data_IF_564157783201
#
_entry.id   IF_564157783201
#
_cell.length_a   1.000
_cell.length_b   1.000
_cell.length_c   1.000
_cell.angle_alpha   90.00
_cell.angle_beta   90.00
_cell.angle_gamma   90.00
#
_symmetry.space_group_name_H-M   'P 1'
#
loop_
_entity.id
_entity.type
_entity.pdbx_description
1 polymer ?
2 non-polymer ?
3 non-polymer ?
4 water ?
#
# COMPACT_ATOMS: atom_id res chain seq x y z
N UNK A 4 5.70 -14.43 -15.16
CA UNK A 4 5.40 -15.86 -15.39
C UNK A 4 5.87 -16.71 -14.20
N UNK A 5 7.07 -16.47 -13.68
CA UNK A 5 7.59 -17.21 -12.53
C UNK A 5 7.50 -16.34 -11.27
N UNK A 6 7.51 -16.97 -10.08
CA UNK A 6 7.49 -16.21 -8.84
C UNK A 6 8.81 -15.45 -8.69
N UNK A 7 8.75 -14.34 -7.97
CA UNK A 7 9.92 -13.48 -7.81
C UNK A 7 10.15 -13.21 -6.36
N UNK A 8 11.43 -13.20 -5.98
CA UNK A 8 11.84 -12.82 -4.65
C UNK A 8 13.01 -11.86 -4.85
N UNK A 9 13.67 -11.50 -3.74
CA UNK A 9 14.84 -10.66 -3.73
C UNK A 9 16.07 -11.52 -3.95
N UNK A 10 17.09 -10.93 -4.52
CA UNK A 10 18.34 -11.62 -4.76
C UNK A 10 19.23 -11.59 -3.53
N UNK A 11 19.17 -10.49 -2.78
CA UNK A 11 20.00 -10.28 -1.60
C UNK A 11 19.19 -9.69 -0.49
N UNK A 12 19.74 -9.77 0.71
CA UNK A 12 19.17 -9.11 1.89
C UNK A 12 19.57 -7.62 1.77
N UNK A 13 18.68 -6.73 2.20
CA UNK A 13 18.97 -5.30 2.15
C UNK A 13 18.35 -4.65 3.38
N UNK A 14 19.00 -3.63 3.89
CA UNK A 14 18.56 -2.94 5.09
C UNK A 14 18.30 -1.47 4.87
N UNK A 15 17.35 -0.94 5.62
CA UNK A 15 17.06 0.49 5.59
C UNK A 15 16.64 0.88 6.97
N UNK A 16 16.62 2.20 7.23
CA UNK A 16 16.21 2.72 8.54
C UNK A 16 15.30 3.90 8.34
N UNK A 17 14.47 4.14 9.34
CA UNK A 17 13.56 5.26 9.27
C UNK A 17 12.86 5.44 10.58
N UNK A 18 11.82 6.25 10.54
CA UNK A 18 11.00 6.58 11.70
C UNK A 18 9.57 6.16 11.37
N UNK A 19 8.85 5.61 12.34
CA UNK A 19 7.44 5.30 12.15
C UNK A 19 6.64 6.59 12.11
N UNK A 20 5.77 6.74 11.10
CA UNK A 20 5.00 7.98 10.92
C UNK A 20 4.18 8.27 12.19
N UNK A 21 3.49 7.26 12.71
CA UNK A 21 2.63 7.50 13.88
C UNK A 21 3.35 7.34 15.19
N UNK A 22 4.20 6.35 15.31
CA UNK A 22 4.85 6.08 16.58
C UNK A 22 6.04 7.00 16.85
N UNK A 23 6.67 7.50 15.79
CA UNK A 23 7.88 8.30 15.91
C UNK A 23 9.09 7.50 16.35
N UNK A 24 8.99 6.14 16.31
CA UNK A 24 10.10 5.31 16.79
C UNK A 24 11.08 5.03 15.66
N UNK A 25 12.38 4.99 15.98
CA UNK A 25 13.42 4.64 15.01
C UNK A 25 13.17 3.17 14.72
N UNK A 26 13.21 2.79 13.46
CA UNK A 26 12.98 1.39 13.08
C UNK A 26 13.99 0.95 12.08
N UNK A 27 14.42 -0.30 12.22
CA UNK A 27 15.34 -0.91 11.27
C UNK A 27 14.53 -1.89 10.50
N UNK A 28 14.64 -1.80 9.20
CA UNK A 28 13.93 -2.62 8.26
C UNK A 28 14.92 -3.47 7.49
N UNK A 29 14.62 -4.77 7.39
CA UNK A 29 15.49 -5.66 6.63
C UNK A 29 14.60 -6.42 5.67
N UNK A 30 14.88 -6.34 4.36
CA UNK A 30 14.11 -7.12 3.39
C UNK A 30 14.95 -8.33 3.10
N UNK A 31 14.32 -9.51 3.09
CA UNK A 31 15.06 -10.74 2.83
C UNK A 31 14.37 -11.58 1.76
N UNK A 32 15.13 -12.39 0.95
CA UNK A 32 14.46 -13.32 0.03
C UNK A 32 13.63 -14.31 0.82
N UNK A 33 12.66 -14.89 0.18
CA UNK A 33 11.84 -15.90 0.83
C UNK A 33 11.54 -16.99 -0.17
N UNK A 34 11.28 -18.22 0.33
CA UNK A 34 10.94 -19.32 -0.57
C UNK A 34 9.65 -19.12 -1.34
N UNK A 35 9.46 -19.96 -2.36
CA UNK A 35 8.27 -20.00 -3.18
C UNK A 35 7.01 -20.13 -2.26
N UNK A 36 5.91 -19.47 -2.63
CA UNK A 36 4.64 -19.51 -1.91
C UNK A 36 4.69 -18.98 -0.47
N UNK A 37 5.70 -18.16 -0.14
CA UNK A 37 5.76 -17.54 1.18
C UNK A 37 4.83 -16.33 1.28
N UNK A 38 4.76 -15.56 0.19
CA UNK A 38 4.05 -14.28 0.17
C UNK A 38 4.93 -13.24 0.87
N UNK A 39 4.35 -12.10 1.23
CA UNK A 39 5.08 -11.04 1.94
C UNK A 39 4.81 -11.28 3.41
N UNK A 40 5.86 -11.53 4.18
CA UNK A 40 5.69 -11.80 5.60
C UNK A 40 6.44 -10.78 6.45
N UNK A 41 5.73 -10.11 7.36
CA UNK A 41 6.36 -9.15 8.27
C UNK A 41 6.84 -9.90 9.49
N UNK A 42 8.06 -9.61 9.93
CA UNK A 42 8.68 -10.30 11.05
C UNK A 42 9.09 -9.28 12.08
N UNK A 43 8.58 -9.41 13.30
CA UNK A 43 8.94 -8.52 14.40
C UNK A 43 10.13 -9.13 15.08
N UNK A 44 11.32 -8.71 14.66
CA UNK A 44 12.56 -9.31 15.15
C UNK A 44 13.01 -8.78 16.51
N UNK A 45 12.32 -7.78 17.03
CA UNK A 45 12.61 -7.23 18.34
C UNK A 45 11.99 -8.14 19.41
N UNK A 46 11.07 -9.01 19.01
CA UNK A 46 10.38 -9.88 19.96
C UNK A 46 10.96 -11.27 20.02
N UNK A 47 10.81 -11.91 21.17
CA UNK A 47 11.27 -13.28 21.36
C UNK A 47 10.07 -14.05 21.89
N UNK A 48 9.49 -15.00 21.14
CA UNK A 48 9.88 -15.46 19.80
C UNK A 48 9.56 -14.40 18.75
N UNK A 49 10.24 -14.51 17.63
CA UNK A 49 9.96 -13.62 16.49
C UNK A 49 8.54 -13.88 16.04
N UNK A 50 7.80 -12.79 15.81
CA UNK A 50 6.41 -12.92 15.39
C UNK A 50 6.36 -12.65 13.90
N UNK A 51 5.89 -13.65 13.16
CA UNK A 51 5.69 -13.50 11.71
C UNK A 51 4.23 -13.21 11.44
N UNK A 52 3.98 -12.22 10.61
CA UNK A 52 2.61 -11.88 10.21
C UNK A 52 2.55 -11.80 8.71
N UNK A 53 1.97 -12.80 8.05
CA UNK A 53 1.81 -12.72 6.60
C UNK A 53 0.94 -11.51 6.26
N UNK A 54 1.31 -10.81 5.19
CA UNK A 54 0.56 -9.63 4.75
C UNK A 54 -0.65 -10.07 3.97
N UNK A 55 -1.66 -10.52 4.72
CA UNK A 55 -2.89 -11.05 4.16
C UNK A 55 -4.09 -10.40 4.80
N UNK A 56 -5.17 -10.27 4.05
CA UNK A 56 -6.39 -9.62 4.53
C UNK A 56 -6.88 -10.15 5.90
N UNK A 57 -6.73 -11.46 6.13
CA UNK A 57 -7.14 -12.10 7.40
C UNK A 57 -6.35 -11.58 8.60
N UNK A 58 -5.18 -10.98 8.36
CA UNK A 58 -4.36 -10.47 9.46
C UNK A 58 -4.50 -8.98 9.65
N UNK A 59 -5.44 -8.36 8.96
CA UNK A 59 -5.61 -6.92 9.13
C UNK A 59 -6.39 -6.65 10.42
N UNK A 60 -5.92 -5.67 11.18
CA UNK A 60 -6.58 -5.24 12.41
C UNK A 60 -7.48 -4.05 12.16
N UNK A 61 -8.39 -3.75 13.10
CA UNK A 61 -9.29 -2.58 12.99
C UNK A 61 -8.47 -1.35 13.39
N UNK A 62 -8.09 -0.53 12.40
CA UNK A 62 -7.29 0.69 12.56
C UNK A 62 -7.77 1.73 11.55
N UNK A 63 -8.23 2.89 12.03
CA UNK A 63 -8.76 3.98 11.21
C UNK A 63 -7.66 4.79 10.49
N UNK A 64 -6.43 4.80 11.01
CA UNK A 64 -5.32 5.61 10.46
C UNK A 64 -4.58 5.03 9.27
N UNK A 65 -4.20 3.75 9.34
CA UNK A 65 -3.40 3.12 8.27
C UNK A 65 -3.68 1.62 8.24
N UNK A 66 -3.07 0.90 7.31
CA UNK A 66 -3.26 -0.56 7.32
C UNK A 66 -2.31 -1.16 8.36
N UNK A 67 -2.87 -1.91 9.30
CA UNK A 67 -2.15 -2.55 10.40
C UNK A 67 -2.39 -4.04 10.34
N UNK A 68 -1.34 -4.80 10.50
CA UNK A 68 -1.40 -6.24 10.55
C UNK A 68 -1.27 -6.62 12.00
N UNK A 69 -2.04 -7.60 12.42
CA UNK A 69 -2.05 -8.03 13.82
C UNK A 69 -1.94 -9.53 13.95
N UNK A 70 -1.28 -10.00 15.00
CA UNK A 70 -1.18 -11.43 15.32
C UNK A 70 -0.98 -11.47 16.81
N UNK A 71 -1.99 -11.96 17.53
CA UNK A 71 -1.95 -11.95 18.98
C UNK A 71 -2.04 -10.52 19.47
N UNK A 72 -1.15 -10.15 20.37
CA UNK A 72 -1.09 -8.79 20.89
C UNK A 72 -0.01 -7.98 20.16
N UNK A 73 0.46 -8.48 19.01
CA UNK A 73 1.53 -7.86 18.22
C UNK A 73 0.93 -7.22 16.99
N UNK A 74 1.47 -6.08 16.62
CA UNK A 74 1.04 -5.40 15.42
C UNK A 74 2.21 -4.90 14.60
N UNK A 75 1.92 -4.64 13.34
CA UNK A 75 2.83 -4.03 12.40
C UNK A 75 1.99 -2.95 11.73
N UNK A 76 2.28 -1.69 12.04
CA UNK A 76 1.53 -0.55 11.56
C UNK A 76 2.07 -0.02 10.27
N UNK A 77 1.18 0.57 9.48
CA UNK A 77 1.50 1.34 8.27
C UNK A 77 2.21 0.50 7.21
N UNK A 78 1.58 -0.58 6.81
CA UNK A 78 2.24 -1.48 5.84
C UNK A 78 1.97 -1.14 4.40
N UNK A 79 0.99 -0.27 4.13
CA UNK A 79 0.48 -0.06 2.78
C UNK A 79 1.54 0.42 1.79
N UNK A 80 2.46 1.33 2.18
CA UNK A 80 3.40 1.87 1.21
C UNK A 80 4.43 0.85 0.80
N UNK A 81 4.94 0.07 1.75
CA UNK A 81 5.90 -0.98 1.43
C UNK A 81 5.22 -2.08 0.61
N UNK A 82 3.97 -2.45 0.97
CA UNK A 82 3.23 -3.45 0.19
C UNK A 82 2.96 -2.97 -1.21
N UNK A 83 2.73 -1.65 -1.38
CA UNK A 83 2.50 -1.10 -2.71
C UNK A 83 3.75 -1.31 -3.55
N UNK A 84 4.93 -1.06 -2.93
CA UNK A 84 6.20 -1.24 -3.63
C UNK A 84 6.41 -2.70 -4.02
N UNK A 85 6.04 -3.65 -3.11
CA UNK A 85 6.19 -5.09 -3.39
C UNK A 85 5.29 -5.46 -4.57
N UNK A 86 4.08 -4.96 -4.53
CA UNK A 86 3.08 -5.20 -5.59
C UNK A 86 3.54 -4.60 -6.91
N UNK A 87 4.02 -3.35 -6.84
CA UNK A 87 4.47 -2.62 -8.02
C UNK A 87 5.63 -3.29 -8.74
N UNK A 88 6.53 -3.91 -7.97
CA UNK A 88 7.70 -4.59 -8.54
C UNK A 88 7.52 -6.09 -8.74
N UNK A 89 6.30 -6.57 -8.51
CA UNK A 89 5.93 -8.00 -8.65
C UNK A 89 6.65 -8.94 -7.69
N UNK A 90 6.95 -8.49 -6.47
CA UNK A 90 7.67 -9.34 -5.52
C UNK A 90 6.65 -10.27 -4.87
N UNK A 91 6.73 -11.57 -5.23
CA UNK A 91 5.83 -12.52 -4.61
C UNK A 91 6.22 -12.86 -3.20
N UNK A 92 7.51 -13.16 -2.99
CA UNK A 92 7.93 -13.70 -1.72
C UNK A 92 9.01 -12.87 -1.11
N UNK A 93 8.86 -12.48 0.16
CA UNK A 93 9.90 -11.72 0.87
C UNK A 93 9.56 -11.68 2.33
N UNK A 94 10.61 -11.66 3.16
CA UNK A 94 10.44 -11.40 4.58
C UNK A 94 10.74 -9.93 4.77
N UNK A 95 9.93 -9.29 5.57
CA UNK A 95 10.13 -7.89 5.89
C UNK A 95 10.37 -7.87 7.39
N UNK A 96 11.63 -7.77 7.79
CA UNK A 96 11.93 -7.78 9.21
C UNK A 96 11.91 -6.35 9.72
N UNK A 97 11.32 -6.15 10.91
CA UNK A 97 11.22 -4.84 11.56
C UNK A 97 11.64 -4.95 13.01
N UNK A 98 12.36 -3.94 13.51
CA UNK A 98 12.80 -3.86 14.90
C UNK A 98 11.75 -3.18 15.79
N UNK A 99 10.65 -2.74 15.19
CA UNK A 99 9.57 -2.06 15.90
C UNK A 99 8.22 -2.29 15.19
N UNK A 100 7.15 -1.83 15.80
CA UNK A 100 5.76 -2.06 15.41
C UNK A 100 5.27 -1.23 14.25
N UNK A 101 6.14 -0.46 13.61
CA UNK A 101 5.72 0.33 12.48
C UNK A 101 6.76 0.30 11.37
N UNK A 102 6.31 0.18 10.15
CA UNK A 102 7.17 0.24 8.96
C UNK A 102 7.64 1.71 8.87
N UNK A 103 8.92 1.97 8.56
CA UNK A 103 9.37 3.37 8.49
C UNK A 103 8.66 4.12 7.35
N UNK A 104 8.34 5.40 7.60
CA UNK A 104 7.62 6.21 6.63
C UNK A 104 8.50 6.64 5.45
N UNK A 105 9.83 6.71 5.68
CA UNK A 105 10.78 7.14 4.65
C UNK A 105 10.41 8.57 4.18
N UNK A 106 10.17 8.77 2.90
CA UNK A 106 9.80 10.10 2.43
C UNK A 106 8.26 10.23 2.27
N UNK A 107 7.52 9.22 2.75
CA UNK A 107 6.05 9.22 2.67
C UNK A 107 5.49 8.57 1.42
N UNK A 108 6.36 8.13 0.49
CA UNK A 108 5.94 7.53 -0.77
C UNK A 108 6.47 6.11 -0.81
N UNK A 109 6.39 5.44 -1.97
CA UNK A 109 6.94 4.11 -2.13
C UNK A 109 8.30 4.18 -2.83
N UNK A 110 8.76 5.39 -3.18
CA UNK A 110 10.03 5.64 -3.87
C UNK A 110 11.22 4.94 -3.22
N UNK A 111 11.49 5.26 -1.95
CA UNK A 111 12.60 4.59 -1.24
C UNK A 111 12.47 3.08 -1.23
N UNK A 112 11.25 2.55 -1.10
CA UNK A 112 11.09 1.07 -1.10
C UNK A 112 11.32 0.45 -2.45
N UNK A 113 10.81 1.09 -3.53
CA UNK A 113 11.03 0.51 -4.86
C UNK A 113 12.53 0.54 -5.18
N UNK A 114 13.24 1.56 -4.71
CA UNK A 114 14.69 1.66 -4.93
C UNK A 114 15.39 0.60 -4.09
N UNK A 115 14.96 0.44 -2.84
CA UNK A 115 15.52 -0.59 -1.95
C UNK A 115 15.34 -2.00 -2.55
N UNK A 116 14.13 -2.34 -3.01
CA UNK A 116 13.88 -3.65 -3.62
C UNK A 116 14.72 -3.87 -4.84
N UNK A 117 14.74 -2.89 -5.76
CA UNK A 117 15.55 -3.04 -6.96
C UNK A 117 17.04 -3.15 -6.63
N UNK A 118 17.50 -2.40 -5.61
CA UNK A 118 18.88 -2.44 -5.15
C UNK A 118 19.24 -3.84 -4.59
N UNK A 119 18.29 -4.55 -3.98
CA UNK A 119 18.54 -5.92 -3.46
C UNK A 119 18.66 -6.89 -4.63
N UNK A 120 18.06 -6.54 -5.77
CA UNK A 120 18.05 -7.39 -6.95
C UNK A 120 16.84 -8.29 -6.97
N UNK A 121 16.48 -8.74 -8.18
CA UNK A 121 15.33 -9.65 -8.39
C UNK A 121 15.80 -11.05 -8.68
N UNK A 122 15.17 -12.03 -8.05
CA UNK A 122 15.50 -13.43 -8.24
C UNK A 122 14.27 -14.20 -8.75
N UNK A 123 14.40 -14.80 -9.95
CA UNK A 123 13.37 -15.66 -10.51
C UNK A 123 13.37 -16.96 -9.71
N UNK A 124 12.19 -17.49 -9.40
CA UNK A 124 12.05 -18.71 -8.64
C UNK A 124 11.45 -19.81 -9.52
N UNK A 125 11.60 -21.06 -9.09
CA UNK A 125 11.14 -22.24 -9.83
C UNK A 125 9.72 -22.66 -9.43
N UNK A 126 8.78 -21.75 -9.69
CA UNK A 126 7.33 -21.92 -9.48
C UNK A 126 6.60 -20.90 -10.31
N UNK A 127 5.46 -21.31 -10.89
CA UNK A 127 4.62 -20.42 -11.67
C UNK A 127 4.08 -19.35 -10.74
N UNK A 128 3.99 -18.13 -11.26
CA UNK A 128 3.44 -17.01 -10.52
C UNK A 128 1.90 -17.17 -10.59
N UNK A 129 1.22 -16.95 -9.48
CA UNK A 129 -0.23 -17.03 -9.45
C UNK A 129 -0.79 -15.62 -9.37
N UNK A 130 -1.94 -15.41 -9.98
CA UNK A 130 -2.61 -14.13 -9.96
C UNK A 130 -4.02 -14.37 -9.43
N UNK A 131 -4.57 -13.37 -8.76
CA UNK A 131 -5.98 -13.42 -8.38
C UNK A 131 -6.73 -12.68 -9.49
N UNK A 132 -7.59 -13.39 -10.21
CA UNK A 132 -8.37 -12.81 -11.30
C UNK A 132 -9.79 -12.55 -10.84
N UNK A 133 -10.23 -11.30 -11.04
CA UNK A 133 -11.60 -10.89 -10.74
C UNK A 133 -12.51 -11.44 -11.83
N UNK A 134 -13.50 -12.25 -11.44
CA UNK A 134 -14.43 -12.83 -12.41
C UNK A 134 -15.73 -12.06 -12.52
N UNK A 135 -16.13 -11.38 -11.44
CA UNK A 135 -17.35 -10.59 -11.49
C UNK A 135 -17.22 -9.41 -10.59
N UNK A 136 -18.03 -8.40 -10.81
CA UNK A 136 -17.99 -7.19 -10.02
C UNK A 136 -18.26 -7.46 -8.55
N UNK A 137 -17.44 -6.87 -7.69
CA UNK A 137 -17.65 -6.96 -6.23
C UNK A 137 -17.52 -5.53 -5.79
N UNK A 138 -18.50 -5.00 -5.09
CA UNK A 138 -18.47 -3.60 -4.67
C UNK A 138 -18.83 -3.44 -3.20
N UNK A 139 -18.25 -2.45 -2.55
CA UNK A 139 -18.58 -2.13 -1.18
C UNK A 139 -18.80 -0.63 -1.13
N UNK A 140 -19.76 -0.22 -0.33
CA UNK A 140 -20.07 1.20 -0.17
C UNK A 140 -20.29 1.49 1.27
N UNK A 141 -20.09 2.75 1.65
CA UNK A 141 -20.43 3.24 2.96
C UNK A 141 -20.60 4.73 2.85
N UNK A 142 -21.84 5.19 2.90
CA UNK A 142 -22.13 6.61 2.76
C UNK A 142 -21.70 7.05 1.38
N UNK A 143 -20.82 8.08 1.31
CA UNK A 143 -20.38 8.59 0.02
C UNK A 143 -19.16 7.86 -0.52
N UNK A 144 -18.67 6.83 0.20
CA UNK A 144 -17.45 6.13 -0.18
C UNK A 144 -17.76 4.84 -0.93
N UNK A 145 -16.94 4.47 -1.90
CA UNK A 145 -17.16 3.23 -2.65
C UNK A 145 -15.80 2.66 -3.04
N UNK A 146 -15.69 1.32 -3.08
CA UNK A 146 -14.48 0.64 -3.55
C UNK A 146 -15.00 -0.56 -4.30
N UNK A 147 -14.51 -0.77 -5.50
CA UNK A 147 -15.06 -1.84 -6.34
C UNK A 147 -13.98 -2.56 -7.13
N UNK A 148 -14.18 -3.87 -7.31
CA UNK A 148 -13.38 -4.66 -8.23
C UNK A 148 -14.26 -4.94 -9.43
N UNK A 149 -13.69 -4.83 -10.61
CA UNK A 149 -14.41 -5.15 -11.85
C UNK A 149 -13.49 -6.06 -12.68
N UNK A 150 -14.03 -7.08 -13.40
CA UNK A 150 -13.16 -7.90 -14.27
C UNK A 150 -12.46 -6.99 -15.27
N UNK A 151 -11.18 -7.26 -15.52
CA UNK A 151 -10.34 -6.49 -16.43
C UNK A 151 -9.18 -7.39 -16.82
N UNK A 152 -8.89 -7.46 -18.12
CA UNK A 152 -7.78 -8.27 -18.61
C UNK A 152 -6.48 -7.47 -18.51
N UNK A 153 -5.99 -7.39 -17.29
CA UNK A 153 -4.79 -6.65 -16.96
C UNK A 153 -4.88 -6.19 -15.52
N UNK A 154 -4.21 -5.09 -15.21
CA UNK A 154 -4.24 -4.51 -13.87
C UNK A 154 -4.40 -3.01 -14.01
N UNK A 155 -5.51 -2.52 -13.50
CA UNK A 155 -5.86 -1.12 -13.58
C UNK A 155 -6.36 -0.64 -12.27
N UNK A 156 -5.92 0.56 -11.89
CA UNK A 156 -6.35 1.15 -10.62
C UNK A 156 -6.86 2.55 -10.92
N UNK A 157 -8.10 2.82 -10.52
CA UNK A 157 -8.74 4.12 -10.69
C UNK A 157 -9.06 4.67 -9.30
N UNK A 158 -9.02 5.98 -9.15
CA UNK A 158 -9.36 6.60 -7.88
C UNK A 158 -9.88 7.97 -8.10
N UNK A 159 -10.87 8.32 -7.28
CA UNK A 159 -11.33 9.68 -7.29
C UNK A 159 -11.39 10.17 -5.85
N UNK A 160 -10.88 11.38 -5.61
CA UNK A 160 -11.05 12.02 -4.31
C UNK A 160 -11.95 13.22 -4.56
N UNK A 161 -12.47 13.80 -3.51
CA UNK A 161 -13.35 14.96 -3.68
C UNK A 161 -13.28 15.81 -2.44
N UNK A 162 -12.22 16.62 -2.35
CA UNK A 162 -12.03 17.51 -1.21
C UNK A 162 -12.50 18.91 -1.51
N UNK A 163 -13.14 19.52 -0.51
CA UNK A 163 -13.68 20.89 -0.55
C UNK A 163 -12.62 21.80 0.00
N UNK A 164 -11.52 21.91 -0.71
CA UNK A 164 -10.37 22.67 -0.30
C UNK A 164 -9.83 23.41 -1.52
N UNK A 165 -9.34 24.67 -1.37
CA UNK A 165 -8.89 25.43 -2.55
C UNK A 165 -7.66 24.85 -3.24
N UNK A 166 -6.84 24.05 -2.53
CA UNK A 166 -5.66 23.38 -3.14
C UNK A 166 -6.16 22.33 -4.12
N UNK A 167 -7.36 21.82 -3.88
CA UNK A 167 -7.95 20.79 -4.70
C UNK A 167 -8.84 21.38 -5.79
N UNK A 168 -9.21 22.69 -5.65
CA UNK A 168 -9.98 23.48 -6.62
C UNK A 168 -9.22 23.50 -7.94
N UNK A 169 -9.83 22.87 -8.94
CA UNK A 169 -9.30 22.77 -10.30
C UNK A 169 -8.15 21.79 -10.43
N UNK A 170 -7.79 21.13 -9.34
CA UNK A 170 -6.68 20.19 -9.34
C UNK A 170 -7.19 18.83 -9.73
N UNK A 171 -6.33 18.01 -10.32
CA UNK A 171 -6.72 16.65 -10.69
C UNK A 171 -7.07 15.89 -9.44
N UNK A 172 -8.31 15.42 -9.35
CA UNK A 172 -8.76 14.60 -8.22
C UNK A 172 -9.21 13.22 -8.70
N UNK A 173 -9.00 12.90 -9.96
CA UNK A 173 -9.30 11.58 -10.47
C UNK A 173 -8.13 11.13 -11.33
N UNK A 174 -7.80 9.85 -11.27
CA UNK A 174 -6.73 9.29 -12.10
C UNK A 174 -6.97 7.84 -12.28
N UNK A 175 -6.52 7.33 -13.42
CA UNK A 175 -6.65 5.92 -13.75
C UNK A 175 -5.30 5.49 -14.24
N UNK A 176 -4.84 4.37 -13.75
CA UNK A 176 -3.54 3.85 -14.18
C UNK A 176 -3.71 2.43 -14.66
N UNK A 177 -3.43 2.20 -15.94
CA UNK A 177 -3.44 0.87 -16.53
C UNK A 177 -1.96 0.48 -16.59
N UNK A 178 -1.58 -0.49 -15.79
CA UNK A 178 -0.19 -0.89 -15.63
C UNK A 178 0.39 -1.67 -16.83
N UNK A 179 -0.38 -1.89 -17.91
CA UNK A 179 0.23 -2.49 -19.09
C UNK A 179 1.07 -1.42 -19.84
N UNK A 180 0.65 -0.14 -19.73
CA UNK A 180 1.26 1.01 -20.44
C UNK A 180 1.97 2.01 -19.54
N UNK A 181 1.65 2.01 -18.23
CA UNK A 181 2.19 2.94 -17.24
C UNK A 181 3.05 2.20 -16.20
N UNK A 182 4.19 2.79 -15.90
CA UNK A 182 5.15 2.26 -14.94
C UNK A 182 4.69 2.60 -13.52
N UNK A 183 4.57 1.59 -12.62
CA UNK A 183 4.26 1.85 -11.18
C UNK A 183 5.33 2.79 -10.66
N UNK A 184 6.61 2.44 -10.93
CA UNK A 184 7.70 3.28 -10.45
C UNK A 184 7.61 4.74 -10.93
N UNK A 185 7.52 4.99 -12.22
CA UNK A 185 7.55 6.34 -12.77
C UNK A 185 6.39 7.24 -12.32
N UNK A 186 5.18 6.75 -12.42
CA UNK A 186 3.96 7.55 -12.22
C UNK A 186 3.20 7.38 -10.92
N UNK A 187 3.49 6.35 -10.10
CA UNK A 187 2.80 6.19 -8.82
C UNK A 187 3.77 6.20 -7.62
N UNK A 188 4.90 5.48 -7.72
CA UNK A 188 5.75 5.23 -6.53
C UNK A 188 6.17 6.47 -5.74
N UNK A 189 6.40 7.62 -6.40
CA UNK A 189 6.89 8.79 -5.70
C UNK A 189 5.80 9.63 -5.10
N UNK A 190 4.53 9.21 -5.19
CA UNK A 190 3.44 10.03 -4.65
C UNK A 190 3.42 9.94 -3.15
N UNK A 191 3.63 11.08 -2.49
CA UNK A 191 3.72 11.08 -1.03
C UNK A 191 2.37 11.14 -0.36
N UNK A 192 2.37 10.63 0.87
CA UNK A 192 1.22 10.73 1.75
C UNK A 192 0.96 12.21 2.03
N UNK A 193 -0.25 12.48 2.46
CA UNK A 193 -0.65 13.86 2.70
C UNK A 193 -1.58 13.91 3.88
N UNK A 194 -1.65 15.08 4.48
CA UNK A 194 -2.55 15.28 5.60
C UNK A 194 -3.02 16.72 5.63
N UNK A 195 -4.25 16.91 6.11
CA UNK A 195 -4.75 18.25 6.30
C UNK A 195 -4.28 18.67 7.68
N UNK A 196 -3.82 19.91 7.82
CA UNK A 196 -3.25 20.44 9.06
C UNK A 196 -4.16 20.19 10.27
N UNK A 197 -5.50 20.34 10.08
CA UNK A 197 -6.48 20.09 11.14
C UNK A 197 -6.45 18.64 11.61
N UNK A 198 -6.46 17.71 10.64
CA UNK A 198 -6.43 16.27 10.87
C UNK A 198 -5.14 15.89 11.56
N UNK A 199 -4.02 16.55 11.14
CA UNK A 199 -2.69 16.30 11.69
C UNK A 199 -2.63 16.75 13.14
N UNK A 200 -3.06 17.99 13.43
CA UNK A 200 -3.05 18.54 14.80
C UNK A 200 -3.90 17.67 15.73
N UNK A 201 -5.01 17.11 15.22
CA UNK A 201 -5.88 16.19 15.93
C UNK A 201 -5.16 14.85 16.20
N UNK A 202 -4.40 14.31 15.22
CA UNK A 202 -3.67 13.05 15.47
C UNK A 202 -2.62 13.32 16.52
N UNK A 203 -1.96 14.50 16.44
CA UNK A 203 -0.93 14.91 17.40
C UNK A 203 -1.49 14.95 18.83
N UNK A 204 -2.76 15.37 18.99
CA UNK A 204 -3.45 15.42 20.29
C UNK A 204 -3.74 14.01 20.85
N UNK A 205 -3.72 12.98 19.98
CA UNK A 205 -3.94 11.57 20.33
C UNK A 205 -2.58 10.85 20.39
N UNK A 206 -1.48 11.63 20.38
CA UNK A 206 -0.08 11.21 20.38
C UNK A 206 0.22 10.32 19.16
N UNK A 207 -0.41 10.65 18.02
CA UNK A 207 -0.21 9.93 16.76
C UNK A 207 0.45 10.89 15.78
N UNK A 208 0.85 10.40 14.58
CA UNK A 208 1.61 11.18 13.60
C UNK A 208 2.89 11.81 14.24
N UNK A 209 3.50 11.10 15.22
CA UNK A 209 4.70 11.58 15.93
C UNK A 209 5.93 11.69 15.06
N UNK A 210 6.04 10.83 14.05
CA UNK A 210 7.17 10.86 13.13
C UNK A 210 6.92 11.68 11.89
N UNK A 211 5.75 12.32 11.81
CA UNK A 211 5.37 13.12 10.66
C UNK A 211 6.06 14.46 10.59
N UNK A 212 6.41 14.87 9.38
CA UNK A 212 7.02 16.16 9.13
C UNK A 212 6.80 16.51 7.67
N UNK A 213 7.12 17.78 7.29
CA UNK A 213 7.04 18.16 5.88
C UNK A 213 8.09 17.35 5.06
N UNK A 214 9.05 16.67 5.73
CA UNK A 214 10.05 15.84 5.04
C UNK A 214 9.51 14.48 4.64
N UNK A 215 8.36 14.09 5.20
CA UNK A 215 7.79 12.77 4.84
C UNK A 215 6.30 12.81 4.56
N UNK A 216 5.73 14.00 4.39
CA UNK A 216 4.31 14.14 4.11
C UNK A 216 4.03 15.46 3.51
N UNK A 217 3.01 15.51 2.65
CA UNK A 217 2.51 16.76 2.12
C UNK A 217 1.57 17.28 3.20
N UNK A 218 1.78 18.51 3.65
CA UNK A 218 0.91 19.08 4.67
C UNK A 218 0.13 20.21 4.03
N UNK A 219 -1.20 20.13 4.12
CA UNK A 219 -2.05 21.13 3.49
C UNK A 219 -2.74 21.97 4.59
N UNK A 220 -2.51 23.29 4.64
CA UNK A 220 -3.21 24.14 5.63
C UNK A 220 -4.54 24.62 5.03
N UNK A 221 -5.21 25.66 5.60
CA UNK A 221 -6.48 26.09 5.01
C UNK A 221 -6.38 26.66 3.59
N UNK A 222 -5.17 27.11 3.19
CA UNK A 222 -4.95 27.76 1.88
C UNK A 222 -4.12 27.02 0.91
N UNK A 223 -3.01 26.46 1.37
CA UNK A 223 -1.99 25.94 0.48
C UNK A 223 -1.24 24.75 1.02
N UNK A 224 -0.38 24.19 0.15
CA UNK A 224 0.55 23.13 0.51
C UNK A 224 1.69 23.84 1.27
N UNK A 225 1.95 23.39 2.48
CA UNK A 225 3.00 23.97 3.31
C UNK A 225 4.42 23.69 2.85
N UNK A 226 4.63 22.53 2.19
CA UNK A 226 5.93 22.06 1.71
C UNK A 226 6.49 23.07 0.73
N UNK A 227 7.65 23.64 1.09
CA UNK A 227 8.28 24.72 0.33
C UNK A 227 8.64 24.35 -1.10
N UNK A 228 9.04 23.12 -1.31
CA UNK A 228 9.47 22.65 -2.62
C UNK A 228 8.31 22.14 -3.51
N UNK A 229 7.07 22.20 -2.99
CA UNK A 229 5.87 21.88 -3.74
C UNK A 229 5.59 20.41 -3.97
N UNK A 230 4.90 20.11 -5.08
CA UNK A 230 4.48 18.75 -5.39
C UNK A 230 5.35 18.04 -6.39
N UNK A 231 5.35 16.70 -6.29
CA UNK A 231 6.12 15.88 -7.25
C UNK A 231 5.30 15.66 -8.51
N UNK A 232 3.96 15.72 -8.34
CA UNK A 232 3.03 15.56 -9.45
C UNK A 232 1.89 16.50 -9.22
N UNK A 233 1.28 16.97 -10.33
CA UNK A 233 0.13 17.85 -10.19
C UNK A 233 -1.01 17.05 -9.54
N UNK A 234 -1.06 15.74 -9.81
CA UNK A 234 -2.08 14.88 -9.25
C UNK A 234 -1.53 14.02 -8.11
N UNK A 235 -0.55 14.53 -7.37
CA UNK A 235 0.10 13.73 -6.33
C UNK A 235 -0.87 13.14 -5.31
N UNK A 236 -1.86 13.90 -4.89
CA UNK A 236 -2.77 13.39 -3.87
C UNK A 236 -3.52 12.17 -4.34
N UNK A 237 -4.14 12.24 -5.51
CA UNK A 237 -4.90 11.07 -5.97
C UNK A 237 -3.95 9.90 -6.34
N UNK A 238 -2.76 10.22 -6.83
CA UNK A 238 -1.78 9.18 -7.14
C UNK A 238 -1.37 8.49 -5.82
N UNK A 239 -1.35 9.24 -4.70
CA UNK A 239 -0.98 8.55 -3.45
C UNK A 239 -2.13 7.60 -3.02
N UNK A 240 -3.39 7.99 -3.31
CA UNK A 240 -4.52 7.10 -2.99
C UNK A 240 -4.44 5.83 -3.80
N UNK A 241 -3.97 5.95 -5.03
CA UNK A 241 -3.75 4.78 -5.89
C UNK A 241 -2.65 3.92 -5.30
N UNK A 242 -1.58 4.57 -4.87
CA UNK A 242 -0.45 3.84 -4.21
C UNK A 242 -1.00 3.08 -2.99
N UNK A 243 -1.79 3.75 -2.14
CA UNK A 243 -2.38 3.09 -0.97
C UNK A 243 -3.25 1.89 -1.38
N UNK A 244 -4.08 2.06 -2.42
CA UNK A 244 -4.97 0.97 -2.90
C UNK A 244 -4.15 -0.20 -3.36
N UNK A 245 -3.05 0.08 -4.08
CA UNK A 245 -2.26 -1.02 -4.61
C UNK A 245 -1.69 -1.81 -3.43
N UNK A 246 -1.21 -1.11 -2.39
CA UNK A 246 -0.71 -1.80 -1.19
C UNK A 246 -1.78 -2.63 -0.52
N UNK A 247 -2.98 -2.04 -0.34
CA UNK A 247 -4.08 -2.78 0.27
C UNK A 247 -4.46 -3.99 -0.58
N UNK A 248 -4.49 -3.81 -1.90
CA UNK A 248 -4.85 -4.90 -2.80
C UNK A 248 -3.88 -6.05 -2.69
N UNK A 249 -2.62 -5.76 -2.34
CA UNK A 249 -1.62 -6.77 -2.24
C UNK A 249 -1.85 -7.70 -1.04
N UNK A 250 -2.74 -7.30 -0.13
CA UNK A 250 -3.16 -8.17 0.98
C UNK A 250 -3.96 -9.38 0.49
N UNK A 251 -4.32 -9.41 -0.82
CA UNK A 251 -4.94 -10.57 -1.45
C UNK A 251 -3.93 -11.69 -1.61
N UNK A 252 -2.65 -11.35 -1.52
CA UNK A 252 -1.57 -12.33 -1.54
C UNK A 252 -0.97 -12.64 -2.88
N UNK A 253 -1.55 -12.09 -3.94
CA UNK A 253 -1.05 -12.28 -5.28
C UNK A 253 -1.38 -11.05 -6.06
N UNK A 254 -0.67 -10.91 -7.19
CA UNK A 254 -0.90 -9.85 -8.16
C UNK A 254 -2.34 -9.98 -8.67
N UNK A 255 -2.99 -8.86 -8.94
CA UNK A 255 -4.38 -8.85 -9.38
C UNK A 255 -4.52 -8.77 -10.90
N UNK A 256 -5.47 -9.54 -11.44
CA UNK A 256 -5.88 -9.44 -12.82
C UNK A 256 -7.29 -8.90 -12.69
N UNK A 257 -7.41 -7.61 -12.83
CA UNK A 257 -8.69 -6.96 -12.66
C UNK A 257 -8.51 -5.48 -12.51
N UNK A 258 -9.60 -4.79 -12.27
CA UNK A 258 -9.60 -3.37 -12.09
C UNK A 258 -10.13 -3.01 -10.73
N UNK A 259 -9.47 -2.05 -10.08
CA UNK A 259 -9.97 -1.50 -8.83
C UNK A 259 -10.41 -0.06 -9.10
N UNK A 260 -11.56 0.35 -8.58
CA UNK A 260 -11.97 1.73 -8.64
C UNK A 260 -12.35 2.15 -7.23
N UNK A 261 -11.75 3.25 -6.79
CA UNK A 261 -12.04 3.79 -5.48
C UNK A 261 -12.65 5.16 -5.58
N UNK A 262 -13.65 5.42 -4.75
CA UNK A 262 -14.35 6.70 -4.73
C UNK A 262 -14.32 7.17 -3.28
N UNK A 263 -13.37 8.02 -2.92
CA UNK A 263 -13.18 8.52 -1.56
C UNK A 263 -12.92 7.40 -0.56
N UNK A 264 -12.43 6.27 -1.06
CA UNK A 264 -12.12 5.11 -0.26
C UNK A 264 -10.83 5.33 0.53
N UNK A 265 -10.61 4.48 1.49
CA UNK A 265 -9.41 4.50 2.32
C UNK A 265 -9.14 3.08 2.76
N UNK A 266 -8.19 2.92 3.68
CA UNK A 266 -7.83 1.59 4.13
C UNK A 266 -9.00 0.79 4.69
N UNK A 267 -9.92 1.42 5.44
CA UNK A 267 -11.04 0.68 6.05
C UNK A 267 -11.92 0.06 4.97
N UNK A 268 -12.36 0.89 4.02
CA UNK A 268 -13.22 0.39 2.96
C UNK A 268 -12.48 -0.56 2.01
N UNK A 269 -11.21 -0.28 1.72
CA UNK A 269 -10.41 -1.17 0.87
C UNK A 269 -10.41 -2.55 1.51
N UNK A 270 -10.20 -2.60 2.85
CA UNK A 270 -10.17 -3.89 3.53
C UNK A 270 -11.51 -4.57 3.51
N UNK A 271 -12.60 -3.81 3.63
CA UNK A 271 -13.95 -4.38 3.53
C UNK A 271 -14.14 -4.96 2.14
N UNK A 272 -13.59 -4.30 1.11
CA UNK A 272 -13.71 -4.84 -0.26
C UNK A 272 -12.97 -6.18 -0.37
N UNK A 273 -11.74 -6.25 0.17
CA UNK A 273 -10.95 -7.48 0.13
C UNK A 273 -11.72 -8.62 0.80
N UNK A 274 -12.32 -8.34 1.96
CA UNK A 274 -13.01 -9.39 2.70
C UNK A 274 -14.26 -9.88 1.96
N UNK A 275 -14.99 -8.95 1.34
CA UNK A 275 -16.19 -9.31 0.58
C UNK A 275 -15.81 -10.12 -0.68
N UNK A 276 -14.72 -9.71 -1.30
CA UNK A 276 -14.25 -10.44 -2.49
C UNK A 276 -13.89 -11.86 -2.09
N UNK A 277 -13.03 -12.02 -1.06
CA UNK A 277 -12.64 -13.36 -0.62
C UNK A 277 -13.83 -14.22 -0.27
N UNK A 278 -14.82 -13.65 0.46
CA UNK A 278 -15.99 -14.41 0.87
C UNK A 278 -16.87 -14.80 -0.32
N UNK A 279 -16.76 -14.05 -1.45
CA UNK A 279 -17.55 -14.28 -2.66
C UNK A 279 -16.71 -15.16 -3.56
N UNK A 280 -16.57 -16.45 -3.21
CA UNK A 280 -15.71 -17.42 -3.91
C UNK A 280 -15.92 -17.46 -5.42
N UNK A 281 -17.17 -17.28 -5.88
CA UNK A 281 -17.39 -17.33 -7.33
C UNK A 281 -16.96 -16.04 -8.06
N UNK A 282 -16.56 -14.99 -7.33
CA UNK A 282 -16.16 -13.71 -7.95
C UNK A 282 -14.69 -13.63 -8.32
N UNK A 283 -13.92 -14.66 -7.99
CA UNK A 283 -12.48 -14.65 -8.25
C UNK A 283 -11.93 -16.04 -8.40
N UNK A 284 -10.73 -16.15 -9.00
CA UNK A 284 -10.04 -17.44 -9.10
C UNK A 284 -8.59 -17.12 -9.05
N UNK A 285 -7.76 -18.12 -8.69
CA UNK A 285 -6.32 -17.97 -8.65
C UNK A 285 -5.80 -18.71 -9.90
N UNK A 286 -5.09 -18.00 -10.80
CA UNK A 286 -4.65 -18.52 -12.09
C UNK A 286 -3.20 -18.20 -12.38
N UNK A 287 -2.60 -18.91 -13.35
CA UNK A 287 -1.27 -18.57 -13.84
C UNK A 287 -1.45 -17.51 -14.94
N UNK A 288 -0.34 -16.85 -15.39
CA UNK A 288 -0.43 -15.86 -16.47
C UNK A 288 -0.94 -16.50 -17.75
N UNK A 289 -0.51 -17.74 -18.04
CA UNK A 289 -0.98 -18.46 -19.23
C UNK A 289 -2.50 -18.68 -19.20
N UNK A 290 -3.03 -19.13 -18.04
CA UNK A 290 -4.47 -19.35 -17.86
C UNK A 290 -5.27 -18.05 -17.81
X LIG B 1 -0.61 6.23 2.16
X LIG C 1 4.55 19.29 11.60
X LIG C 1 3.92 17.99 11.10
X LIG C 1 2.78 15.61 10.15
X LIG C 1 2.08 14.48 9.62
X LIG C 1 1.44 21.99 10.48
X LIG C 1 1.39 13.60 9.15
X LIG C 1 0.52 12.63 8.55
X LIG C 1 -3.57 9.60 3.45
X LIG C 1 -1.27 10.85 7.34
X LIG C 1 -2.28 9.93 6.72
X LIG C 1 -2.97 8.77 4.63
X LIG C 1 -4.65 8.85 2.63
X LIG C 1 -2.18 7.56 4.12
X LIG C 1 2.78 22.35 10.10
X LIG C 1 1.32 21.50 11.82
X LIG C 1 3.70 21.11 10.19
X LIG C 1 2.30 20.33 12.09
X LIG C 1 3.66 20.48 11.52
X LIG C 1 3.39 17.04 12.02
X LIG C 1 3.91 17.72 9.72
X LIG C 1 2.80 15.83 11.55
X LIG C 1 3.33 16.53 9.24
X LIG C 1 0.64 12.38 7.18
X LIG C 1 -0.51 12.06 9.33
X LIG C 1 -0.27 11.48 6.56
X LIG C 1 -1.40 11.15 8.72
X LIG C 1 -3.26 9.53 7.37
X LIG C 1 -2.09 9.60 5.44
X LIG C 1 -4.12 10.85 3.89
X LIG C 1 -2.56 6.33 4.44
X LIG C 1 -1.21 7.70 3.35
X LIG C 1 -1.71 5.38 3.83
#
# INVERSE_FOLDING_TARGET
GSSIKQRTLKNIIRATGVGLHSGEKVYLTLKPAPVDTGIVFCRTDLDPVVEIPARAENVGETTMSTTLVKGDVKVDTVEHLLSAMAGLGIDNAYVELSASEVPIMDGSAGPFVFLIQSAGLQEQEAAKKFIRIKREVSVEEGDKRAVFVPFDGFKVSFEIDFDHPVFRGRTQQASVDFSSTSFVKEVSRARTFGFMRDIEYLRSQNLALGGSVENAIVVDENRVLNEDGLRYEDEFVKHKILDAIGDLYLLGNSLIGEFRGFKSGHALNNQLLRTLIADKDAWEVVTFEDARTAP
ZN ZN
C90 C5 C6 C9 C10 O1 C11 C12 C19 C15 C16 C18 C21 C22 CA1 CA2 CB1 CB2 N4 CC1 CC2 CD1 CD2 CE1 CE2 CF1 CF O16 N17 O20 N23 O22 O24
#
